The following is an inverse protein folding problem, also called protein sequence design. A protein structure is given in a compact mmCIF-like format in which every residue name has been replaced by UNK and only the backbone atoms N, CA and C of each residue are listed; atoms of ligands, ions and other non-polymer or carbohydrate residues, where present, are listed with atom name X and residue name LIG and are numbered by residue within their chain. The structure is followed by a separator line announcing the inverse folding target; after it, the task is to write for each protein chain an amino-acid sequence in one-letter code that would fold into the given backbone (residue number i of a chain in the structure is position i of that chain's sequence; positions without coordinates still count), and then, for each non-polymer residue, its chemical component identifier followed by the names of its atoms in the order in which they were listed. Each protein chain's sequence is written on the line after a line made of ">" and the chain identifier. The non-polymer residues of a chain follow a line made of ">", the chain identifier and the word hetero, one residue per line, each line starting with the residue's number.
data_IF_221131160307
#
_entry.id   IF_221131160307
#
_cell.length_a   1.000
_cell.length_b   1.000
_cell.length_c   1.000
_cell.angle_alpha   90.00
_cell.angle_beta   90.00
_cell.angle_gamma   90.00
#
_symmetry.space_group_name_H-M   'P 1'
#
loop_
_entity.id
_entity.type
_entity.pdbx_description
1 polymer ?
#
# COMPACT_ATOMS: atom_id res chain seq x y z
N UNK A 1 12.09 15.10 10.52
CA UNK A 1 12.84 14.45 9.49
C UNK A 1 11.95 12.90 9.07
N UNK A 2 11.33 12.43 10.61
CA UNK A 2 10.54 11.16 10.16
C UNK A 2 9.17 11.61 9.91
N UNK A 3 8.71 12.55 9.67
CA UNK A 3 7.70 12.96 9.19
C UNK A 3 7.43 13.40 7.49
N UNK A 4 8.46 13.36 7.31
CA UNK A 4 8.55 13.37 5.79
C UNK A 4 8.78 11.95 5.32
N UNK A 5 9.41 11.17 5.97
CA UNK A 5 9.82 9.46 5.64
C UNK A 5 8.27 9.07 5.09
N UNK A 6 7.08 8.95 5.99
CA UNK A 6 6.09 8.94 6.55
C UNK A 6 5.10 9.36 4.68
N UNK A 7 5.44 10.64 4.84
CA UNK A 7 4.66 11.55 3.95
C UNK A 7 5.41 10.95 2.32
N UNK A 8 6.63 10.42 2.08
CA UNK A 8 6.87 9.40 0.74
C UNK A 8 6.27 8.60 1.16
N UNK A 9 6.35 7.53 1.65
CA UNK A 9 5.79 6.10 1.75
C UNK A 9 4.27 6.18 1.79
N UNK A 10 3.61 7.16 1.96
CA UNK A 10 2.17 7.58 0.92
C UNK A 10 1.93 8.08 -0.05
N UNK A 11 2.78 8.79 -0.56
CA UNK A 11 3.34 9.41 -2.14
C UNK A 11 3.83 8.04 -2.36
N UNK A 12 4.32 6.84 -2.55
CA UNK A 12 4.62 5.85 -3.02
C UNK A 12 3.53 4.97 -2.81
N UNK A 13 2.70 4.57 -2.24
CA UNK A 13 1.24 4.10 -1.79
C UNK A 13 0.49 4.81 -3.27
N UNK A 14 0.39 6.13 -3.12
CA UNK A 14 -0.42 6.21 -4.44
C UNK A 14 0.10 6.14 -5.68
N UNK A 15 1.20 6.05 -5.77
CA UNK A 15 1.97 5.92 -6.97
C UNK A 15 1.60 4.36 -6.99
N UNK A 16 1.83 3.38 -6.52
CA UNK A 16 0.85 1.56 -6.49
C UNK A 16 -0.51 2.09 -6.91
N UNK A 17 -1.56 3.15 -6.49
CA UNK A 17 -2.39 2.83 -7.38
C UNK A 17 -2.64 3.40 -8.70
N UNK A 18 -1.61 3.98 -8.94
CA UNK A 18 -1.39 4.72 -10.36
C UNK A 18 -1.15 3.84 -11.27
N UNK A 19 -0.33 2.63 -10.84
CA UNK A 19 0.07 1.24 -11.21
C UNK A 19 -0.90 0.57 -11.45
N UNK A 20 -2.42 0.22 -10.48
CA UNK A 20 -2.96 -0.39 -10.97
C UNK A 20 -4.13 0.06 -11.78
N UNK A 21 -4.46 1.59 -12.26
CA UNK A 21 -5.10 2.30 -12.86
C UNK A 21 -4.49 2.12 -14.46
N UNK A 22 -3.03 2.25 -14.69
CA UNK A 22 -2.70 1.40 -15.78
C UNK A 22 -2.95 -0.43 -16.25
N UNK A 23 -2.80 -1.00 -15.11
CA UNK A 23 -2.93 -2.03 -15.54
C UNK A 23 -4.49 -2.27 -15.65
N UNK A 24 -5.05 -1.80 -15.43
CA UNK A 24 -6.74 -2.18 -15.76
C UNK A 24 -7.20 -1.18 -16.95
N UNK A 25 -6.17 -0.47 -17.42
CA UNK A 25 -6.46 0.12 -18.79
C UNK A 25 -6.06 -0.80 -19.84
N UNK A 26 -4.32 -1.57 -19.53
CA UNK A 26 -3.82 -2.03 -20.24
C UNK A 26 -4.48 -3.51 -20.32
N UNK A 27 -5.04 -4.10 -19.73
CA UNK A 27 -5.85 -5.08 -19.64
C UNK A 27 -7.12 -5.16 -20.34
N UNK A 28 -8.15 -3.92 -20.34
CA UNK A 28 -9.27 -3.31 -21.36
C UNK A 28 -8.87 -3.16 -22.55
N UNK A 29 -7.14 -2.67 -22.42
CA UNK A 29 -7.21 -2.58 -24.39
C UNK A 29 -6.71 -3.63 -24.91
N UNK A 30 -6.11 -4.77 -24.45
CA UNK A 30 -5.82 -5.98 -25.03
C UNK A 30 -6.85 -7.14 -24.17
N UNK A 31 -8.19 -6.42 -24.07
CA UNK A 31 -9.59 -7.51 -23.75
C UNK A 31 -8.99 -8.75 -22.82
N UNK A 32 -8.51 -8.66 -21.66
CA UNK A 32 -8.21 -9.82 -21.12
C UNK A 32 -8.56 -9.61 -19.77
N UNK A 33 -9.05 -10.28 -18.29
CA UNK A 33 -9.24 -9.75 -17.39
C UNK A 33 -8.22 -9.57 -16.38
N UNK A 34 -8.14 -8.22 -15.65
CA UNK A 34 -7.06 -7.96 -14.87
C UNK A 34 -6.63 -8.58 -13.79
N UNK A 35 -7.29 -9.25 -13.31
CA UNK A 35 -7.40 -10.24 -12.41
C UNK A 35 -5.58 -11.49 -12.74
N UNK A 36 -5.48 -11.23 -14.24
CA UNK A 36 -4.53 -12.18 -14.62
C UNK A 36 -3.12 -11.48 -14.25
N UNK A 37 -2.97 -10.44 -13.98
CA UNK A 37 -2.13 -9.27 -13.54
C UNK A 37 -1.94 -9.21 -11.96
N UNK A 38 -3.00 -9.51 -11.64
CA UNK A 38 -2.94 -9.75 -9.73
C UNK A 38 -2.14 -10.70 -9.26
N UNK A 39 -2.74 -12.39 -9.91
CA UNK A 39 -1.65 -13.26 -9.69
C UNK A 39 -0.50 -13.07 -10.34
N UNK A 40 0.28 -12.16 -11.04
CA UNK A 40 1.60 -12.55 -11.85
C UNK A 40 2.69 -12.47 -11.16
N UNK A 41 3.29 -12.92 -11.49
CA UNK A 41 4.73 -12.88 -10.78
C UNK A 41 5.69 -12.21 -11.64
N UNK A 42 6.81 -12.20 -11.23
CA UNK A 42 7.88 -11.30 -12.14
C UNK A 42 9.31 -12.61 -11.94
N UNK A 43 9.09 -13.11 -11.25
CA UNK A 43 10.05 -14.96 -11.43
C UNK A 43 9.42 -15.79 -10.93
N UNK A 44 9.35 -17.26 -10.77
CA UNK A 44 8.75 -18.48 -10.27
C UNK A 44 8.77 -18.36 -8.60
N UNK A 45 9.61 -18.04 -8.24
CA UNK A 45 10.38 -17.66 -6.78
C UNK A 45 9.65 -16.19 -5.81
N UNK A 46 9.07 -15.87 -6.77
CA UNK A 46 8.65 -14.76 -6.04
C UNK A 46 7.20 -14.75 -6.06
N UNK A 47 6.92 -13.74 -4.94
CA UNK A 47 5.29 -13.87 -4.62
C UNK A 47 4.58 -13.00 -5.61
N UNK A 48 3.42 -13.34 -6.07
CA UNK A 48 2.49 -12.31 -6.32
C UNK A 48 2.19 -11.21 -6.30
N UNK A 49 1.64 -10.27 -7.49
CA UNK A 49 1.23 -8.71 -7.13
C UNK A 49 0.54 -8.24 -6.35
N UNK A 50 -0.37 -9.26 -5.56
CA UNK A 50 -1.39 -8.88 -4.69
C UNK A 50 -0.49 -9.29 -3.16
N UNK A 51 -0.04 -9.95 -3.16
CA UNK A 51 1.24 -10.36 -2.17
C UNK A 51 1.88 -8.74 -2.00
N UNK A 52 2.13 -8.87 -3.12
CA UNK A 52 3.49 -7.56 -3.44
C UNK A 52 2.69 -6.13 -2.63
N UNK A 53 1.64 -5.75 -3.20
CA UNK A 53 0.83 -4.66 -2.81
C UNK A 53 0.57 -4.96 -1.30
N UNK A 54 0.15 -5.93 -0.66
CA UNK A 54 -0.02 -6.02 0.64
C UNK A 54 1.16 -5.98 1.40
N UNK A 55 2.56 -6.52 1.19
CA UNK A 55 3.51 -6.12 1.73
C UNK A 55 3.82 -4.54 1.88
N UNK A 56 3.19 -4.06 1.10
CA UNK A 56 3.93 -2.53 0.83
C UNK A 56 3.36 -1.61 1.60
N UNK A 57 1.62 -2.21 1.77
CA UNK A 57 1.13 -1.29 3.15
C UNK A 57 1.15 -1.64 4.33
N UNK A 58 1.71 -3.27 4.60
CA UNK A 58 2.07 -3.54 5.92
C UNK A 58 3.22 -2.77 6.29
N UNK A 59 4.34 -2.58 5.67
CA UNK A 59 5.25 -2.18 5.90
C UNK A 59 5.23 -0.50 5.92
N UNK A 60 4.51 0.67 5.48
CA UNK A 60 3.99 1.71 5.82
C UNK A 60 3.48 1.80 6.81
N UNK A 61 2.29 1.37 7.17
CA UNK A 61 1.22 1.09 8.13
C UNK A 61 1.75 0.96 9.92
N UNK A 62 2.89 -0.20 9.42
CA UNK A 62 3.90 -0.32 10.30
C UNK A 62 4.84 1.13 11.03
N UNK A 63 5.63 1.23 9.53
CA UNK A 63 6.33 2.63 9.96
C UNK A 63 6.14 3.71 10.89
N UNK A 64 4.54 3.99 10.04
CA UNK A 64 3.65 5.33 10.60
C UNK A 64 3.11 5.51 11.60
N UNK A 65 2.56 3.67 12.01
CA UNK A 65 2.42 3.74 13.94
C UNK A 65 3.65 3.67 14.74
N UNK A 66 4.85 2.81 14.12
CA UNK A 66 6.03 3.00 14.97
C UNK A 66 6.56 4.53 15.62
N UNK A 67 6.59 5.20 14.30
CA UNK A 67 6.88 6.72 14.32
C UNK A 67 6.37 7.47 15.50
N UNK A 68 4.84 7.27 15.27
CA UNK A 68 4.09 8.18 15.89
C UNK A 68 3.86 7.22 17.55
N UNK A 69 4.33 6.20 17.91
CA UNK A 69 4.07 5.64 18.92
C UNK A 69 2.39 5.09 19.23
N UNK A 70 2.13 4.41 18.09
CA UNK A 70 0.93 3.87 17.98
C UNK A 70 0.77 2.48 17.51
N UNK A 71 0.03 1.67 17.99
CA UNK A 71 -0.40 0.14 17.73
C UNK A 71 -0.52 0.21 16.21
N UNK A 72 -0.07 -0.28 15.59
CA UNK A 72 -0.60 -0.69 14.19
C UNK A 72 -2.07 -1.61 13.77
N UNK A 73 -2.69 -1.16 13.11
CA UNK A 73 -4.15 -1.28 12.63
C UNK A 73 -4.03 -2.66 11.75
N UNK A 74 -4.55 -3.32 12.06
CA UNK A 74 -4.77 -4.62 11.55
C UNK A 74 -5.67 -4.96 10.28
N UNK A 75 -5.17 -4.68 9.27
CA UNK A 75 -5.81 -5.52 8.06
C UNK A 75 -5.63 -6.89 7.77
N UNK A 76 -6.89 -7.07 7.20
CA UNK A 76 -6.90 -8.81 7.18
C UNK A 76 -6.08 -8.59 5.51
N UNK A 77 -5.82 -9.52 5.07
CA UNK A 77 -4.65 -9.93 3.83
C UNK A 77 -5.70 -10.94 2.80
N UNK A 78 -7.13 -10.34 2.62
CA UNK A 78 -8.18 -10.98 1.89
C UNK A 78 -8.13 -10.43 0.52
N UNK A 79 -7.86 -9.49 0.08
CA UNK A 79 -7.73 -8.80 -1.03
C UNK A 79 -7.87 -9.77 -2.25
N UNK A 80 -8.59 -10.03 -3.33
CA UNK A 80 -8.33 -10.75 -4.53
C UNK A 80 -9.01 -9.99 -6.09
N UNK A 81 -9.25 -8.63 -5.54
CA UNK A 81 -9.52 -7.82 -7.15
C UNK A 81 -8.81 -6.96 -7.02
N UNK A 82 -8.59 -6.20 -8.20
CA UNK A 82 -7.62 -4.72 -7.81
C UNK A 82 -8.60 -3.40 -7.04
N UNK A 83 -9.76 -3.46 -7.38
CA UNK A 83 -10.50 -2.80 -6.62
C UNK A 83 -10.49 -2.90 -5.05
N UNK A 84 -10.58 -3.87 -4.90
CA UNK A 84 -10.25 -4.51 -2.92
C UNK A 84 -8.63 -3.91 -2.32
N UNK A 85 -8.14 -3.95 -3.35
CA UNK A 85 -6.25 -3.97 -3.56
C UNK A 85 -6.39 -2.03 -3.36
N UNK A 86 -6.56 -1.73 -4.29
CA UNK A 86 -7.29 -0.23 -4.39
C UNK A 86 -7.52 0.62 -3.07
N UNK A 87 -8.76 0.00 -2.44
CA UNK A 87 -9.18 0.04 -1.01
C UNK A 87 -8.21 0.15 0.47
N UNK A 88 -7.35 -0.93 0.12
CA UNK A 88 -6.23 -1.41 0.95
C UNK A 88 -5.33 -0.26 0.72
N UNK A 89 -4.95 0.16 -0.08
CA UNK A 89 -3.56 1.15 -0.47
C UNK A 89 -4.67 2.57 -0.22
N UNK A 90 -5.76 2.74 -0.37
CA UNK A 90 -6.63 4.46 0.42
C UNK A 90 -6.42 3.80 1.22
N UNK A 91 -6.68 3.15 2.43
CA UNK A 91 -6.94 2.57 4.10
C UNK A 91 -5.37 3.20 4.73
N UNK A 92 -4.70 2.93 4.05
CA UNK A 92 -3.23 2.57 4.97
C UNK A 92 -2.53 3.89 4.29
N UNK A 93 -2.93 4.29 3.50
CA UNK A 93 -2.70 6.06 2.76
C UNK A 93 -3.57 7.29 3.72
N UNK A 94 -4.74 6.73 3.88
CA UNK A 94 -5.15 7.34 5.33
C UNK A 94 -4.79 7.50 6.61
N UNK A 95 -4.87 5.82 7.51
CA UNK A 95 -3.64 6.25 7.76
C UNK A 95 -2.61 6.93 8.68
N UNK A 96 -1.83 6.51 7.68
CA UNK A 96 -0.09 7.35 7.28
C UNK A 96 -0.50 9.11 7.77
N UNK A 97 -1.54 9.21 6.73
CA UNK A 97 -1.59 11.01 6.67
C UNK A 97 -2.23 11.31 7.90
N UNK A 98 -2.77 10.61 8.66
CA UNK A 98 -3.32 10.66 10.37
C UNK A 98 -2.39 11.26 11.23
N UNK A 99 -0.88 10.98 10.85
CA UNK A 99 0.00 10.92 11.57
C UNK A 99 0.45 12.13 11.53
N UNK A 100 0.48 13.09 12.91
CA UNK A 100 1.18 14.39 12.67
C UNK A 100 2.59 14.43 12.87
N UNK A 101 3.38 15.59 12.68
CA UNK A 101 4.80 16.11 13.18
C UNK A 101 4.82 15.71 14.53
N UNK A 102 3.46 16.39 15.08
CA UNK A 102 3.75 16.34 16.43
C UNK A 102 3.52 14.95 17.40
N UNK A 103 3.01 14.06 16.57
CA UNK A 103 2.82 12.85 17.24
C UNK A 103 4.43 12.22 17.59
N UNK A 104 5.21 12.21 16.34
CA UNK A 104 6.42 11.58 16.24
C UNK A 104 7.41 12.41 17.18
N UNK A 105 6.85 13.65 17.66
CA UNK A 105 7.80 14.26 17.86
C UNK A 105 8.34 13.30 19.67
N UNK A 106 6.90 13.41 19.61
CA UNK A 106 6.46 12.77 21.32
C UNK A 106 6.44 11.53 21.64
N UNK A 107 6.89 10.69 20.53
CA UNK A 107 6.92 9.12 20.00
C UNK A 107 8.70 9.02 20.79
N UNK A 108 9.46 10.20 20.10
CA UNK A 108 10.89 10.09 20.03
C UNK A 108 11.50 11.30 21.16
N UNK A 109 10.76 11.61 22.26
CA UNK A 109 11.06 12.33 22.77
C UNK A 109 11.88 11.40 24.41
#
# INVERSE_FOLDING_TARGET
>A
MYYQVISQCALSLRNLETCLDKAEQHAAAKKFDVGVLMTSRLAPDMKDFIYQIQSACDYVKAAAAWLSGQTPPKHEDGERTSDELRARIRKTVAFAESVTEAQIGRAHV
#
